data_IF_526328175217
#
_entry.id   IF_526328175217
#
_cell.length_a   1.000
_cell.length_b   1.000
_cell.length_c   1.000
_cell.angle_alpha   90.00
_cell.angle_beta   90.00
_cell.angle_gamma   90.00
#
_symmetry.space_group_name_H-M   'P 1'
#
loop_
_entity.id
_entity.type
_entity.pdbx_description
1 polymer ?
#
# COMPACT_ATOMS: atom_id res chain seq x y z
N UNK A 1 5.71 -6.37 -1.09
CA UNK A 1 4.65 -6.88 -1.89
C UNK A 1 4.71 -8.28 -1.11
N UNK A 2 5.54 -9.36 -0.97
CA UNK A 2 5.39 -10.39 -0.46
C UNK A 2 4.67 -10.74 0.79
N UNK A 3 5.44 -10.10 1.45
CA UNK A 3 5.26 -9.64 3.25
C UNK A 3 4.17 -9.16 3.24
N UNK A 4 3.00 -8.46 2.78
CA UNK A 4 1.89 -7.79 2.74
C UNK A 4 1.25 -9.07 2.24
N UNK A 5 1.53 -10.11 1.51
CA UNK A 5 0.46 -11.51 0.87
C UNK A 5 0.74 -12.31 2.19
N UNK A 6 1.73 -12.07 3.20
CA UNK A 6 1.74 -13.41 4.27
C UNK A 6 1.08 -12.69 5.07
N UNK A 7 0.35 -11.73 5.41
CA UNK A 7 -0.25 -10.91 6.45
C UNK A 7 -1.40 -11.87 6.31
N UNK A 8 -2.14 -12.31 7.54
CA UNK A 8 -3.50 -12.90 8.04
C UNK A 8 -4.27 -11.72 7.52
N UNK A 9 -5.60 -12.56 6.70
CA UNK A 9 -6.81 -11.89 6.00
C UNK A 9 -6.34 -10.83 4.77
N UNK A 10 -5.13 -11.18 4.69
CA UNK A 10 -4.84 -10.52 3.04
C UNK A 10 -5.04 -11.31 1.95
N UNK A 11 -5.44 -11.22 1.14
CA UNK A 11 -6.15 -12.40 0.33
C UNK A 11 -5.28 -12.49 -1.05
N UNK A 12 -5.07 -10.76 -1.85
CA UNK A 12 -3.88 -10.90 -2.27
C UNK A 12 -3.69 -9.43 -2.65
N UNK A 13 -2.02 -9.12 -3.32
CA UNK A 13 -1.91 -7.75 -3.47
C UNK A 13 -1.21 -7.99 -4.80
N UNK A 14 -1.56 -6.75 -5.55
CA UNK A 14 -0.79 -6.83 -7.01
C UNK A 14 -0.73 -5.52 -7.49
N UNK A 15 0.20 -5.06 -8.08
CA UNK A 15 0.70 -3.99 -8.56
C UNK A 15 -0.34 -3.20 -9.67
N UNK A 16 -0.75 -1.81 -9.14
CA UNK A 16 -1.52 -1.28 -10.38
C UNK A 16 -0.36 -0.33 -10.93
N UNK A 17 -1.12 0.85 -11.76
CA UNK A 17 -0.16 1.76 -12.29
C UNK A 17 1.11 2.50 -11.32
N UNK A 18 2.48 2.78 -12.66
CA UNK A 18 3.23 3.45 -12.06
C UNK A 18 3.33 4.74 -12.70
N UNK A 19 3.84 5.50 -12.15
CA UNK A 19 3.50 7.08 -12.76
C UNK A 19 4.75 8.56 -11.65
N UNK A 20 5.34 9.08 -12.42
CA UNK A 20 5.64 10.54 -12.41
C UNK A 20 4.48 10.95 -11.43
N UNK A 21 4.76 11.61 -10.28
CA UNK A 21 3.74 13.25 -9.31
C UNK A 21 4.40 14.03 -9.80
N UNK A 22 3.91 15.35 -10.25
CA UNK A 22 4.86 16.65 -10.04
C UNK A 22 5.56 17.12 -8.88
N UNK A 23 5.05 16.71 -7.60
CA UNK A 23 5.25 16.88 -6.45
C UNK A 23 6.65 15.56 -6.34
N UNK A 24 7.36 16.50 -5.54
CA UNK A 24 8.70 15.39 -4.86
C UNK A 24 7.94 15.08 -3.25
N UNK A 25 7.86 13.99 -2.99
CA UNK A 25 7.96 13.46 -1.01
C UNK A 25 9.29 13.62 -1.24
N UNK A 26 9.65 14.16 0.63
CA UNK A 26 11.10 13.84 1.14
C UNK A 26 11.14 12.67 1.09
N UNK A 27 10.07 11.98 2.04
CA UNK A 27 10.57 10.71 2.64
C UNK A 27 9.21 9.82 1.79
N UNK A 28 9.63 8.14 2.22
CA UNK A 28 8.71 7.40 1.68
C UNK A 28 7.44 8.00 2.36
N UNK A 29 6.33 7.46 1.30
CA UNK A 29 5.18 7.35 1.71
C UNK A 29 3.82 6.81 1.55
N UNK A 30 2.71 6.32 2.18
CA UNK A 30 1.75 5.14 1.64
C UNK A 30 0.64 6.24 2.05
N UNK A 31 -0.07 6.25 1.25
CA UNK A 31 -1.51 6.62 1.20
C UNK A 31 -2.27 5.68 0.99
N UNK A 32 -3.22 5.62 1.53
CA UNK A 32 -4.79 4.51 1.28
C UNK A 32 -5.57 5.37 0.92
N UNK A 33 -6.35 4.63 -0.18
CA UNK A 33 -7.46 5.70 -0.34
C UNK A 33 -8.72 4.80 -0.38
N UNK A 34 -9.61 5.57 -0.46
CA UNK A 34 -11.07 5.21 0.18
C UNK A 34 -11.19 3.67 -0.75
N UNK A 35 -12.18 2.90 0.17
CA UNK A 35 -12.27 1.49 0.03
C UNK A 35 -13.48 1.17 -1.45
N UNK A 36 -13.37 0.01 -2.05
CA UNK A 36 -14.34 -0.02 -3.34
C UNK A 36 -14.37 -2.02 -2.52
N UNK A 37 -15.25 -2.15 -2.36
CA UNK A 37 -15.66 -3.42 -1.94
C UNK A 37 -14.76 -3.89 -0.99
N UNK A 38 -13.90 -5.44 -1.34
CA UNK A 38 -13.23 -5.88 -0.46
C UNK A 38 -11.61 -5.50 -1.02
N UNK A 39 -11.56 -4.52 -1.57
CA UNK A 39 -10.09 -3.76 -1.86
C UNK A 39 -9.85 -2.40 -1.74
N UNK A 40 -8.77 -2.35 -1.17
CA UNK A 40 -7.97 -1.16 -0.40
C UNK A 40 -7.37 -0.59 -1.87
N UNK A 41 -6.84 0.21 -2.45
CA UNK A 41 -5.94 0.95 -2.85
C UNK A 41 -5.03 1.93 -2.15
N UNK A 42 -3.38 1.08 -2.39
CA UNK A 42 -2.65 2.18 -1.62
C UNK A 42 -1.82 2.85 -2.82
N UNK A 43 -0.91 3.71 -2.39
CA UNK A 43 -0.40 4.79 -3.35
C UNK A 43 1.14 4.71 -2.43
N UNK A 44 1.86 4.08 -2.77
CA UNK A 44 3.55 3.83 -2.25
C UNK A 44 4.14 5.19 -3.39
N UNK A 45 4.70 5.91 -2.47
CA UNK A 45 5.35 7.53 -3.12
C UNK A 45 6.89 7.22 -2.35
N UNK A 46 8.15 7.31 -3.68
CA UNK A 46 9.42 7.39 -3.18
C UNK A 46 9.71 9.20 -4.00
N UNK A 47 9.85 10.19 -3.48
CA UNK A 47 10.36 10.53 -4.49
C UNK A 47 9.06 11.77 -5.37
N UNK A 48 9.14 11.67 -6.44
CA UNK A 48 8.64 11.82 -7.62
C UNK A 48 7.52 10.46 -7.99
N UNK A 49 8.27 9.74 -7.45
CA UNK A 49 7.79 8.18 -8.37
C UNK A 49 6.79 7.43 -7.23
N UNK A 50 5.60 6.91 -8.04
CA UNK A 50 4.01 6.72 -6.85
C UNK A 50 3.74 5.17 -7.95
N UNK A 51 3.80 4.48 -7.12
CA UNK A 51 3.55 3.06 -7.68
C UNK A 51 1.70 2.64 -6.69
N UNK A 52 0.83 2.87 -7.58
CA UNK A 52 -0.12 1.69 -7.19
C UNK A 52 -0.45 0.59 -6.59
N UNK A 53 -1.08 0.23 -5.58
CA UNK A 53 -0.74 -1.29 -5.32
C UNK A 53 -2.37 -1.38 -4.81
N UNK A 54 -3.03 -2.31 -5.27
CA UNK A 54 -4.44 -2.94 -4.68
C UNK A 54 -4.00 -4.03 -3.94
N UNK A 55 -4.92 -3.88 -2.48
CA UNK A 55 -5.24 -5.17 -1.44
C UNK A 55 -6.34 -5.68 -1.42
N UNK A 56 -6.53 -6.83 -1.62
CA UNK A 56 -7.66 -7.37 -1.16
C UNK A 56 -7.99 -8.11 -0.11
N UNK A 57 -8.51 -8.06 0.56
CA UNK A 57 -8.63 -8.15 1.84
C UNK A 57 -9.91 -8.19 2.90
N UNK A 58 -10.08 -8.81 4.04
CA UNK A 58 -11.17 -8.79 4.64
C UNK A 58 -10.80 -7.75 6.16
N UNK A 59 -9.55 -7.16 6.23
CA UNK A 59 -8.98 -6.45 7.26
C UNK A 59 -9.87 -5.24 7.10
N UNK A 60 -9.91 -4.82 8.19
CA UNK A 60 -10.92 -3.38 8.46
C UNK A 60 -9.22 -2.28 7.58
N UNK A 61 -10.01 -0.79 8.38
CA UNK A 61 -9.10 0.51 7.35
C UNK A 61 -7.96 0.13 8.61
N UNK A 62 -8.09 0.19 10.23
CA UNK A 62 -6.49 0.34 10.85
C UNK A 62 -5.99 -1.05 11.15
N UNK A 63 -6.79 -2.27 10.86
CA UNK A 63 -5.69 -3.00 10.56
C UNK A 63 -4.65 -3.43 9.43
N UNK A 64 -5.09 -2.60 8.18
CA UNK A 64 -4.82 -2.89 6.97
C UNK A 64 -3.43 -1.75 7.03
N UNK A 65 -4.03 -0.47 7.84
CA UNK A 65 -2.94 0.32 8.33
C UNK A 65 -1.41 -0.08 8.89
N UNK A 66 -2.01 -0.89 10.02
CA UNK A 66 -0.69 -1.93 11.07
C UNK A 66 0.24 -2.72 10.06
N UNK A 67 -0.72 -3.73 8.95
CA UNK A 67 -0.17 -4.36 8.30
C UNK A 67 0.88 -3.53 7.58
N UNK A 68 0.59 -2.42 6.50
CA UNK A 68 1.33 -1.89 5.81
C UNK A 68 2.42 -0.83 6.44
N UNK A 69 2.13 -0.81 7.95
CA UNK A 69 3.15 0.13 8.25
C UNK A 69 4.50 -1.21 9.04
N UNK A 70 4.01 -2.25 9.51
CA UNK A 70 4.88 -3.71 9.37
C UNK A 70 5.71 -3.90 8.08
N UNK A 71 5.60 -3.89 7.18
CA UNK A 71 5.52 -4.00 6.19
C UNK A 71 6.73 -3.15 5.55
N UNK A 72 6.65 -1.93 5.74
CA UNK A 72 7.37 -0.83 5.67
C UNK A 72 8.59 -0.38 6.75
N UNK A 73 7.99 -0.56 7.67
CA UNK A 73 9.38 -0.35 8.58
C UNK A 73 10.47 -1.86 8.74
N UNK A 74 10.50 -2.51 8.13
CA UNK A 74 11.23 -3.06 8.28
C UNK A 74 12.15 -2.99 6.70
N UNK A 75 11.87 -2.18 6.35
CA UNK A 75 12.68 -1.48 4.99
C UNK A 75 14.10 -0.59 5.62
N UNK A 76 14.78 -0.95 6.42
CA UNK A 76 15.49 -0.22 7.31
C UNK A 76 16.75 -0.26 6.37
#
# INVERSE_FOLDING_TARGET
>A
MEEMRRTEGVRDVYKGRFFQSPGLAPTFQVYMAPVVGPKYKLLARYGNSVQEVMVETALGKEELKEAVLMCTNRVS
#
